data_IF_759985367696
#
_entry.id   IF_759985367696
#
_cell.length_a   1.000
_cell.length_b   1.000
_cell.length_c   1.000
_cell.angle_alpha   90.00
_cell.angle_beta   90.00
_cell.angle_gamma   90.00
#
_symmetry.space_group_name_H-M   'P 1'
#
loop_
_entity.id
_entity.type
_entity.pdbx_description
1 polymer ?
#
# COMPACT_ATOMS: atom_id res chain seq x y z
N UNK A 1 26.69 20.68 -5.30
CA UNK A 1 25.06 20.39 -5.60
C UNK A 1 25.43 18.98 -6.15
N UNK A 2 25.02 18.19 -4.78
CA UNK A 2 24.99 16.52 -5.31
C UNK A 2 24.01 16.69 -6.53
N UNK A 3 24.73 15.67 -7.69
CA UNK A 3 24.05 16.04 -9.09
C UNK A 3 24.09 14.73 -9.93
N UNK A 4 22.68 14.03 -9.97
CA UNK A 4 22.67 12.75 -10.89
C UNK A 4 23.32 12.62 -12.02
N UNK A 5 23.93 11.70 -12.29
CA UNK A 5 25.06 11.21 -13.42
C UNK A 5 23.69 10.91 -14.44
N UNK A 6 24.25 11.15 -15.86
CA UNK A 6 23.30 11.02 -16.91
C UNK A 6 22.08 9.57 -17.07
N UNK A 7 22.96 8.73 -16.23
CA UNK A 7 21.92 7.43 -16.10
C UNK A 7 20.68 7.52 -14.83
N UNK A 8 21.26 8.14 -14.21
CA UNK A 8 20.22 8.41 -12.84
C UNK A 8 19.07 9.40 -13.01
N UNK A 9 19.39 10.48 -13.81
CA UNK A 9 18.55 11.36 -14.28
C UNK A 9 17.33 10.52 -14.87
N UNK A 10 18.08 9.72 -16.05
CA UNK A 10 16.83 9.25 -16.73
C UNK A 10 16.24 7.95 -16.04
N UNK A 11 16.73 7.47 -14.90
CA UNK A 11 16.16 6.82 -14.17
C UNK A 11 15.13 7.82 -13.56
N UNK A 12 15.42 8.50 -13.03
CA UNK A 12 14.57 9.57 -11.89
C UNK A 12 13.66 9.79 -13.43
N UNK A 13 13.60 10.37 -14.41
CA UNK A 13 13.13 10.75 -15.02
C UNK A 13 11.77 9.24 -15.60
N UNK A 14 12.00 8.58 -15.71
CA UNK A 14 11.03 7.05 -15.75
C UNK A 14 10.42 6.98 -14.71
N UNK A 15 10.88 7.12 -13.28
CA UNK A 15 10.07 6.86 -12.26
C UNK A 15 9.30 8.17 -12.12
N UNK A 16 9.46 8.80 -11.73
CA UNK A 16 8.65 10.14 -12.07
C UNK A 16 7.23 10.06 -12.83
N UNK A 17 7.37 9.55 -14.07
CA UNK A 17 6.62 9.37 -14.96
C UNK A 17 5.83 8.18 -14.72
N UNK A 18 6.12 7.29 -14.98
CA UNK A 18 5.77 5.89 -13.90
C UNK A 18 4.69 6.06 -12.33
N UNK A 19 5.28 7.56 -11.58
CA UNK A 19 4.01 7.46 -10.69
C UNK A 19 3.38 8.60 -10.92
N UNK A 20 3.71 9.75 -11.80
CA UNK A 20 1.96 10.36 -12.37
C UNK A 20 1.25 9.72 -13.17
N UNK A 21 1.59 8.41 -13.85
CA UNK A 21 0.39 7.52 -14.43
C UNK A 21 -0.60 6.62 -13.11
N UNK A 22 -0.13 6.81 -12.24
CA UNK A 22 -0.81 5.56 -11.01
C UNK A 22 -2.09 5.87 -10.94
N UNK A 23 -2.53 7.22 -11.68
CA UNK A 23 -4.13 7.85 -10.56
C UNK A 23 -4.82 7.77 -9.52
N UNK A 24 -5.82 7.98 -9.11
CA UNK A 24 -6.60 8.01 -7.75
C UNK A 24 -5.87 6.96 -6.85
N UNK A 25 -5.28 7.35 -5.50
CA UNK A 25 -4.65 5.93 -4.55
C UNK A 25 -5.40 6.36 -3.34
N UNK A 26 -5.77 5.10 -2.96
CA UNK A 26 -6.09 4.93 -1.24
C UNK A 26 -5.50 4.73 -0.81
N UNK A 27 -4.68 5.37 0.61
CA UNK A 27 -3.55 4.99 1.24
C UNK A 27 -3.97 4.04 2.68
N UNK A 28 -3.32 3.46 2.66
CA UNK A 28 -3.11 2.22 3.75
C UNK A 28 -3.56 1.44 3.63
N UNK A 29 -3.68 0.16 4.44
CA UNK A 29 -3.82 -1.55 4.44
C UNK A 29 -4.78 -1.67 4.24
N UNK A 30 -5.52 -2.50 3.30
CA UNK A 30 -6.32 -3.00 3.34
C UNK A 30 -6.00 -4.96 3.58
N UNK A 31 -7.19 -5.65 4.46
CA UNK A 31 -6.94 -6.18 4.75
C UNK A 31 -8.21 -7.34 4.81
N UNK A 32 -7.98 -8.35 4.46
CA UNK A 32 -9.65 -9.31 4.57
C UNK A 32 -9.39 -10.21 5.81
N UNK A 33 -11.31 -10.45 6.31
CA UNK A 33 -11.12 -11.02 7.50
C UNK A 33 -12.20 -12.20 7.19
N UNK A 34 -11.67 -13.28 7.87
CA UNK A 34 -12.61 -14.08 8.05
C UNK A 34 -12.42 -14.51 9.38
N UNK A 35 -14.24 -14.38 10.09
CA UNK A 35 -13.80 -14.70 11.25
C UNK A 35 -15.26 -15.13 11.78
N UNK A 36 -15.15 -16.04 13.03
CA UNK A 36 -15.95 -16.69 14.37
C UNK A 36 -16.75 -16.00 14.90
N UNK A 37 -18.02 -15.99 15.06
CA UNK A 37 -19.17 -15.40 15.64
C UNK A 37 -18.90 -15.98 17.54
N UNK A 38 -19.66 -15.40 17.97
CA UNK A 38 -19.89 -15.54 19.36
C UNK A 38 -20.76 -16.45 19.77
N UNK A 39 -21.70 -17.28 18.95
CA UNK A 39 -22.99 -17.93 18.96
C UNK A 39 -22.83 -19.13 19.30
N UNK A 40 -23.33 -20.25 20.30
CA UNK A 40 -22.83 -21.24 20.56
C UNK A 40 -22.86 -22.22 19.38
N UNK A 41 -23.37 -22.59 19.03
CA UNK A 41 -24.32 -23.86 17.65
C UNK A 41 -24.35 -22.71 16.38
N UNK A 42 -23.48 -22.16 15.82
CA UNK A 42 -22.95 -21.72 14.54
C UNK A 42 -22.20 -22.01 13.86
N UNK A 43 -22.27 -22.64 12.53
CA UNK A 43 -21.28 -22.98 11.40
C UNK A 43 -19.97 -22.63 11.44
N UNK A 44 -19.66 -21.54 11.72
CA UNK A 44 -18.25 -21.10 11.95
C UNK A 44 -17.90 -21.91 13.47
N UNK A 45 -18.07 -22.63 14.11
CA UNK A 45 -17.44 -23.31 15.22
C UNK A 45 -17.81 -25.03 15.05
N UNK A 46 -17.83 -25.36 13.49
CA UNK A 46 -18.09 -26.78 13.36
C UNK A 46 -16.94 -27.00 12.69
N UNK A 47 -16.82 -28.26 12.71
CA UNK A 47 -15.50 -29.11 12.25
C UNK A 47 -16.16 -29.92 11.13
N UNK A 48 -15.85 -29.69 9.53
CA UNK A 48 -14.77 -28.40 9.44
C UNK A 48 -15.48 -26.77 9.55
N UNK A 49 -14.81 -26.13 10.01
CA UNK A 49 -15.63 -24.48 10.21
C UNK A 49 -15.92 -23.48 8.94
N UNK A 50 -17.25 -23.41 9.01
CA UNK A 50 -17.52 -22.28 7.96
C UNK A 50 -17.06 -20.66 8.81
N UNK A 51 -16.25 -19.80 8.33
CA UNK A 51 -16.23 -18.79 9.02
C UNK A 51 -16.96 -17.64 7.97
N UNK A 52 -17.04 -16.42 9.25
CA UNK A 52 -18.01 -15.06 8.61
C UNK A 52 -16.98 -14.72 7.71
N UNK A 53 -17.25 -14.39 6.50
CA UNK A 53 -16.64 -12.75 5.75
C UNK A 53 -17.15 -13.31 4.55
N UNK A 54 -16.06 -12.26 3.27
CA UNK A 54 -15.33 -11.63 3.84
C UNK A 54 -15.45 -10.61 4.07
N UNK A 55 -14.66 -9.52 5.24
CA UNK A 55 -14.87 -8.60 5.96
C UNK A 55 -13.81 -7.93 5.44
N UNK A 56 -13.56 -6.61 4.57
CA UNK A 56 -12.44 -5.83 3.94
C UNK A 56 -12.28 -4.99 5.67
N UNK A 57 -11.25 -5.00 6.08
CA UNK A 57 -10.70 -3.59 7.24
C UNK A 57 -9.49 -3.04 6.57
N UNK A 58 -10.03 -1.95 6.12
CA UNK A 58 -9.11 -0.28 5.49
C UNK A 58 -8.61 0.20 6.97
N UNK A 59 -7.52 0.38 6.81
CA UNK A 59 -6.35 0.83 8.34
C UNK A 59 -5.72 1.94 7.45
N UNK A 60 -5.60 3.41 7.98
CA UNK A 60 -4.38 4.19 7.56
C UNK A 60 -4.42 5.23 8.82
N UNK A 61 -3.25 6.06 8.58
CA UNK A 61 -3.17 7.26 10.31
C UNK A 61 -3.60 8.47 9.67
N UNK A 62 -4.48 9.22 10.15
CA UNK A 62 -4.35 10.58 10.12
C UNK A 62 -4.18 11.25 11.30
N UNK A 63 -3.44 12.13 11.26
CA UNK A 63 -2.73 12.80 12.77
C UNK A 63 -2.18 11.87 13.48
N UNK A 64 -1.63 10.89 13.02
CA UNK A 64 -0.66 10.09 14.06
C UNK A 64 -1.70 9.17 14.65
N UNK A 65 -3.14 8.75 14.72
CA UNK A 65 -4.44 8.48 15.19
C UNK A 65 -4.35 7.57 13.64
N UNK A 66 -4.62 6.27 14.32
CA UNK A 66 -5.16 5.07 13.14
C UNK A 66 -6.90 4.90 13.21
N UNK A 67 -6.82 5.27 12.18
CA UNK A 67 -8.72 5.36 11.99
C UNK A 67 -8.71 4.03 11.06
N UNK A 68 -9.74 3.14 11.42
CA UNK A 68 -10.12 1.75 10.08
C UNK A 68 -11.49 2.41 9.76
N UNK A 69 -11.92 1.70 8.67
CA UNK A 69 -13.34 1.50 8.00
C UNK A 69 -13.39 0.35 7.33
N UNK A 70 -14.65 -0.65 7.76
CA UNK A 70 -15.10 -2.00 7.30
C UNK A 70 -15.73 -1.43 6.02
N UNK A 71 -14.99 -2.13 4.70
CA UNK A 71 -15.59 -2.23 3.68
C UNK A 71 -16.59 -3.40 3.21
N UNK A 72 -17.68 -3.17 2.77
CA UNK A 72 -18.90 -4.38 1.79
C UNK A 72 -18.00 -4.83 0.57
N UNK A 73 -18.01 -5.67 0.40
CA UNK A 73 -17.22 -6.36 -0.68
C UNK A 73 -17.95 -5.44 -1.91
N UNK A 74 -18.76 -4.57 -2.11
CA UNK A 74 -19.22 -3.95 -3.41
C UNK A 74 -17.95 -2.79 -3.25
N UNK A 75 -18.11 -2.20 -2.18
CA UNK A 75 -17.19 -1.12 -2.31
C UNK A 75 -15.16 -1.69 -2.00
N UNK A 76 -14.93 -2.78 -1.71
CA UNK A 76 -13.84 -3.54 -1.82
C UNK A 76 -13.56 -3.34 -3.14
N UNK A 77 -14.40 -3.90 -4.11
CA UNK A 77 -14.46 -3.61 -5.26
C UNK A 77 -14.21 -2.87 -5.99
N UNK A 78 -15.09 -2.13 -5.72
CA UNK A 78 -15.27 -0.62 -6.21
C UNK A 78 -13.62 0.61 -6.38
N UNK A 79 -12.94 0.33 -5.29
CA UNK A 79 -11.72 0.54 -4.92
C UNK A 79 -10.64 -0.39 -4.76
N UNK A 80 -10.73 -1.48 -5.15
CA UNK A 80 -9.38 -2.32 -5.54
C UNK A 80 -8.50 -1.70 -6.21
N UNK A 81 -8.57 -0.83 -7.02
CA UNK A 81 -7.36 -0.71 -7.89
C UNK A 81 -6.97 0.77 -7.36
N UNK A 82 -7.45 1.14 -6.81
CA UNK A 82 -7.02 2.53 -5.86
C UNK A 82 -5.68 2.21 -4.56
N UNK A 83 -6.37 0.89 -3.89
CA UNK A 83 -5.29 0.38 -2.47
C UNK A 83 -4.24 -0.35 -3.96
N UNK A 84 -4.03 -0.74 -5.39
CA UNK A 84 -3.33 -1.17 -5.60
C UNK A 84 -2.54 -0.04 -6.53
N UNK A 85 -2.82 0.90 -6.92
CA UNK A 85 -2.42 2.21 -7.51
C UNK A 85 -1.38 3.15 -6.39
N UNK A 86 -1.79 2.76 -4.94
CA UNK A 86 -1.46 3.48 -4.02
C UNK A 86 -0.07 2.40 -3.69
N UNK A 87 -0.26 1.27 -3.41
CA UNK A 87 0.83 -0.02 -3.35
C UNK A 87 1.99 0.77 -4.44
N UNK A 88 1.59 0.47 -5.65
CA UNK A 88 2.79 0.94 -6.54
C UNK A 88 3.25 2.71 -6.35
N UNK A 89 2.75 3.31 -6.28
CA UNK A 89 2.99 4.74 -5.73
C UNK A 89 4.21 4.58 -5.00
N UNK A 90 4.24 4.74 -3.36
CA UNK A 90 4.59 3.91 -2.71
C UNK A 90 6.18 3.28 -2.96
N UNK A 91 5.61 2.14 -3.67
CA UNK A 91 7.15 1.38 -4.51
C UNK A 91 8.15 2.29 -5.12
N UNK A 92 7.19 3.28 -6.06
CA UNK A 92 8.09 3.86 -6.94
C UNK A 92 8.66 5.23 -6.06
N UNK A 93 8.01 5.23 -5.45
CA UNK A 93 8.79 6.77 -4.65
C UNK A 93 9.95 6.22 -4.30
N UNK A 94 9.55 5.12 -3.18
CA UNK A 94 10.33 4.51 -2.22
C UNK A 94 12.12 4.40 -3.37
N UNK A 95 11.98 3.98 -4.73
CA UNK A 95 13.05 3.70 -5.58
C UNK A 95 13.58 5.14 -5.90
N UNK A 96 13.10 6.35 -5.54
CA UNK A 96 13.50 7.90 -6.04
C UNK A 96 14.31 8.02 -4.81
N UNK A 97 13.60 7.98 -3.75
CA UNK A 97 13.98 7.74 -2.29
C UNK A 97 15.74 7.02 -2.28
N UNK A 98 15.80 5.78 -2.70
CA UNK A 98 16.96 4.86 -2.36
C UNK A 98 17.67 5.54 -3.47
N UNK A 99 17.34 5.54 -4.80
CA UNK A 99 18.74 6.31 -5.68
C UNK A 99 18.67 7.35 -5.57
N UNK A 100 18.17 8.35 -4.68
CA UNK A 100 18.80 9.93 -3.96
C UNK A 100 19.73 9.37 -2.74
N UNK A 101 19.65 8.53 -2.20
CA UNK A 101 20.17 7.87 -0.89
C UNK A 101 21.86 7.55 -1.55
N UNK A 102 21.67 6.82 -2.62
CA UNK A 102 23.05 6.55 -3.41
C UNK A 102 23.48 7.29 -3.98
N UNK A 103 22.75 8.27 -4.06
CA UNK A 103 23.72 10.04 -4.92
C UNK A 103 24.29 10.52 -3.92
N UNK A 104 23.99 10.69 -2.79
CA UNK A 104 23.97 11.47 -1.51
C UNK A 104 25.16 10.94 -0.99
N UNK A 105 24.97 9.22 -0.98
CA UNK A 105 26.29 8.72 -0.02
C UNK A 105 27.83 8.40 -0.96
N UNK A 106 27.26 8.69 -2.06
CA UNK A 106 28.32 8.70 -3.07
C UNK A 106 29.20 9.86 -3.36
N UNK A 107 28.10 10.66 -3.36
CA UNK A 107 28.58 12.29 -3.16
C UNK A 107 29.64 12.67 -2.34
N UNK A 108 28.65 12.54 -0.74
CA UNK A 108 29.60 12.42 0.27
C UNK A 108 30.93 11.65 1.18
N UNK A 109 30.74 10.38 0.12
CA UNK A 109 31.92 9.66 0.64
C UNK A 109 31.71 9.07 2.21
N UNK A 110 30.22 9.08 2.07
CA UNK A 110 29.47 8.04 3.75
C UNK A 110 29.70 6.59 3.46
N UNK A 111 29.95 5.80 2.09
CA UNK A 111 30.01 4.68 2.58
C UNK A 111 31.35 3.75 2.90
#
# INVERSE_FOLDING_TARGET
MAQPNPAQRRRLTELARALAETGPALPGTLLERHNRCGKPNCRCKHDPPTLHGPYYQWTRKIDGKTVTRWLSPQQHERYRDWFAAAQRARALFNEIEQLSLTIAETTEGWA
#
